data_IF_651642551086
#
_entry.id   IF_651642551086
#
_cell.length_a   1.000
_cell.length_b   1.000
_cell.length_c   1.000
_cell.angle_alpha   90.00
_cell.angle_beta   90.00
_cell.angle_gamma   90.00
#
_symmetry.space_group_name_H-M   'P 1'
#
loop_
_entity.id
_entity.type
_entity.pdbx_description
1 polymer ?
#
# COMPACT_ATOMS: atom_id res chain seq x y z
N UNK A 1 -20.59 -9.12 60.89
CA UNK A 1 -21.94 -9.94 60.13
C UNK A 1 -21.88 -9.77 58.84
N UNK A 2 -21.01 -11.22 58.53
CA UNK A 2 -21.53 -12.84 57.19
C UNK A 2 -22.05 -12.08 56.48
N UNK A 3 -21.11 -12.11 55.42
CA UNK A 3 -21.07 -13.54 54.14
C UNK A 3 -21.91 -13.50 52.69
N UNK A 4 -20.80 -13.97 51.94
CA UNK A 4 -21.38 -14.99 51.07
C UNK A 4 -20.85 -14.65 49.79
N UNK A 5 -19.70 -15.70 49.19
CA UNK A 5 -18.82 -15.97 48.36
C UNK A 5 -19.99 -16.89 47.31
N UNK A 6 -19.92 -16.17 46.05
CA UNK A 6 -20.73 -17.06 45.03
C UNK A 6 -19.19 -17.75 43.74
N UNK A 7 -19.24 -18.52 43.90
CA UNK A 7 -18.10 -19.23 42.84
C UNK A 7 -18.71 -19.33 42.04
N UNK A 8 -18.40 -18.60 40.49
CA UNK A 8 -18.95 -19.00 39.43
C UNK A 8 -17.55 -20.09 38.68
N UNK A 9 -18.57 -21.32 38.51
CA UNK A 9 -17.35 -21.98 37.72
C UNK A 9 -17.34 -22.20 36.08
N UNK A 10 -16.23 -21.96 36.13
CA UNK A 10 -15.53 -22.27 34.93
C UNK A 10 -16.21 -23.70 34.03
N UNK A 11 -16.67 -23.49 32.90
CA UNK A 11 -17.40 -24.65 31.56
C UNK A 11 -16.54 -24.37 30.73
N UNK A 12 -15.27 -25.32 30.62
CA UNK A 12 -14.56 -25.95 29.72
C UNK A 12 -15.70 -26.25 28.65
N UNK A 13 -15.37 -25.84 27.45
CA UNK A 13 -15.73 -26.17 26.10
C UNK A 13 -14.60 -26.34 24.91
N UNK A 14 -14.74 -27.71 24.94
CA UNK A 14 -13.98 -28.81 23.80
C UNK A 14 -14.44 -28.60 23.03
N UNK A 15 -14.02 -28.35 21.35
CA UNK A 15 -14.48 -29.18 20.87
C UNK A 15 -14.71 -28.23 19.07
N UNK A 16 -13.87 -28.96 18.46
CA UNK A 16 -13.76 -29.27 16.84
C UNK A 16 -13.90 -28.69 16.17
N UNK A 17 -12.79 -27.83 14.97
CA UNK A 17 -12.46 -28.22 13.89
C UNK A 17 -13.57 -27.91 12.32
N UNK A 18 -13.00 -26.88 11.96
CA UNK A 18 -13.14 -26.48 11.02
C UNK A 18 -12.41 -27.13 9.73
N UNK A 19 -13.51 -28.42 9.24
CA UNK A 19 -13.41 -28.35 7.97
C UNK A 19 -13.28 -27.81 6.67
N UNK A 20 -12.06 -27.47 6.11
CA UNK A 20 -12.28 -27.09 4.96
C UNK A 20 -12.72 -28.06 3.17
N UNK A 21 -13.77 -27.96 3.24
CA UNK A 21 -14.42 -28.55 2.06
C UNK A 21 -13.74 -27.79 0.57
N UNK A 22 -12.78 -28.37 0.35
CA UNK A 22 -12.24 -27.83 -1.31
C UNK A 22 -13.29 -28.99 -2.22
N UNK A 23 -14.04 -28.14 -2.93
CA UNK A 23 -14.82 -28.41 -3.91
C UNK A 23 -14.65 -28.35 -5.31
N UNK A 24 -13.77 -30.12 -5.58
CA UNK A 24 -12.92 -30.24 -6.89
C UNK A 24 -14.24 -30.71 -7.87
N UNK A 25 -14.42 -29.91 -8.62
CA UNK A 25 -15.53 -30.26 -9.89
C UNK A 25 -14.61 -31.36 -10.94
N UNK A 26 -15.32 -32.29 -10.78
CA UNK A 26 -14.30 -33.34 -12.18
C UNK A 26 -15.51 -32.83 -13.30
N UNK A 27 -15.05 -32.69 -14.15
CA UNK A 27 -15.98 -32.57 -15.22
C UNK A 27 -15.29 -33.74 -16.26
N UNK A 28 -15.90 -35.14 -15.88
CA UNK A 28 -16.31 -35.94 -16.75
C UNK A 28 -16.78 -35.58 -18.31
N UNK A 29 -15.29 -36.05 -19.13
CA UNK A 29 -15.81 -35.85 -20.57
C UNK A 29 -16.13 -36.80 -21.36
N UNK A 30 -17.08 -37.65 -21.50
CA UNK A 30 -17.39 -38.71 -22.72
C UNK A 30 -16.99 -38.70 -24.15
N UNK A 31 -16.57 -39.88 -24.34
CA UNK A 31 -15.96 -39.69 -25.65
C UNK A 31 -17.01 -40.12 -26.63
N UNK A 32 -17.43 -39.06 -27.53
CA UNK A 32 -18.58 -39.18 -28.69
C UNK A 32 -17.37 -39.59 -29.94
N UNK A 33 -17.93 -40.35 -30.43
CA UNK A 33 -17.82 -41.59 -31.69
C UNK A 33 -17.39 -40.57 -32.54
N UNK A 34 -15.76 -41.47 -33.97
CA UNK A 34 -15.66 -40.89 -34.43
C UNK A 34 -16.51 -41.27 -35.75
N UNK A 35 -17.03 -40.43 -36.51
CA UNK A 35 -17.65 -41.13 -37.93
C UNK A 35 -16.50 -40.64 -39.11
N UNK A 36 -16.35 -41.82 -39.44
CA UNK A 36 -15.56 -41.34 -40.83
C UNK A 36 -15.94 -41.04 -41.90
N UNK A 37 -14.85 -39.57 -42.23
CA UNK A 37 -14.97 -38.73 -42.89
C UNK A 37 -13.69 -39.53 -44.19
N UNK A 38 -13.86 -40.38 -44.97
CA UNK A 38 -13.11 -39.96 -45.91
C UNK A 38 -13.05 -39.18 -47.14
N UNK A 39 -12.21 -38.14 -47.18
CA UNK A 39 -12.58 -37.52 -48.43
C UNK A 39 -11.98 -36.06 -48.08
N UNK A 40 -10.85 -35.87 -47.52
CA UNK A 40 -10.53 -34.16 -47.74
C UNK A 40 -8.90 -34.27 -48.69
N UNK A 41 -9.13 -33.72 -49.81
CA UNK A 41 -8.00 -33.80 -50.21
C UNK A 41 -7.25 -32.60 -50.29
N UNK A 42 -5.94 -33.46 -49.90
CA UNK A 42 -4.80 -32.93 -49.28
C UNK A 42 -3.63 -31.58 -50.49
N UNK A 43 -4.22 -30.30 -50.27
CA UNK A 43 -3.84 -29.18 -51.41
C UNK A 43 -3.64 -27.98 -50.08
N UNK A 44 -4.14 -28.05 -49.24
CA UNK A 44 -4.18 -26.46 -48.89
C UNK A 44 -3.56 -26.48 -47.10
N UNK A 45 -2.93 -27.56 -46.98
CA UNK A 45 -2.38 -28.20 -45.44
C UNK A 45 -0.74 -27.43 -45.63
N UNK A 46 -0.42 -28.24 -47.30
CA UNK A 46 0.75 -27.69 -47.48
C UNK A 46 1.54 -26.01 -47.64
N UNK A 47 1.03 -25.89 -48.25
CA UNK A 47 0.97 -23.91 -48.23
C UNK A 47 0.84 -23.69 -46.75
N UNK A 48 0.35 -23.97 -46.35
CA UNK A 48 0.33 -23.20 -44.41
C UNK A 48 1.11 -23.71 -43.88
N UNK A 49 1.45 -24.88 -43.72
CA UNK A 49 2.75 -24.79 -43.13
C UNK A 49 4.41 -24.77 -43.52
N UNK A 50 4.70 -24.03 -44.81
CA UNK A 50 5.43 -23.49 -45.47
C UNK A 50 5.91 -22.14 -45.28
N UNK A 51 4.41 -21.42 -45.03
CA UNK A 51 4.53 -20.21 -44.50
C UNK A 51 4.67 -20.06 -43.30
N UNK A 52 4.14 -20.84 -42.07
CA UNK A 52 4.78 -20.80 -40.91
C UNK A 52 5.71 -21.83 -40.60
N UNK A 53 6.62 -22.45 -40.89
CA UNK A 53 8.34 -22.62 -41.35
C UNK A 53 8.91 -21.34 -42.03
N UNK A 54 8.80 -20.18 -42.79
CA UNK A 54 9.07 -19.43 -43.11
C UNK A 54 9.12 -17.78 -42.08
N UNK A 55 8.09 -17.85 -41.43
CA UNK A 55 7.89 -17.20 -39.98
C UNK A 55 9.03 -17.61 -38.86
N UNK A 56 8.88 -18.77 -38.59
CA UNK A 56 9.88 -19.28 -38.07
C UNK A 56 11.32 -18.93 -38.12
N UNK A 57 11.76 -18.83 -39.43
CA UNK A 57 13.09 -18.50 -39.93
C UNK A 57 13.61 -16.73 -39.74
N UNK A 58 12.26 -15.67 -39.62
CA UNK A 58 12.67 -14.61 -39.64
C UNK A 58 12.69 -13.92 -37.85
N UNK A 59 12.76 -15.00 -37.10
CA UNK A 59 13.00 -14.28 -35.55
C UNK A 59 14.39 -14.16 -35.67
N UNK A 60 14.72 -12.44 -35.33
CA UNK A 60 16.10 -12.19 -35.41
C UNK A 60 16.53 -13.14 -33.56
N UNK A 61 17.89 -13.23 -33.84
CA UNK A 61 18.74 -13.99 -33.09
C UNK A 61 18.60 -13.49 -31.65
N UNK A 62 17.80 -13.86 -30.31
CA UNK A 62 18.02 -13.18 -29.36
C UNK A 62 19.12 -12.67 -28.71
N UNK A 63 20.38 -12.89 -28.98
CA UNK A 63 21.56 -12.26 -29.11
C UNK A 63 21.63 -10.49 -29.17
N UNK A 64 20.14 -10.37 -30.29
CA UNK A 64 20.66 -8.56 -30.87
C UNK A 64 19.90 -8.30 -29.46
N UNK A 65 19.00 -8.49 -29.31
CA UNK A 65 17.67 -7.77 -28.19
C UNK A 65 18.95 -7.75 -26.63
N UNK A 66 19.38 -8.31 -26.25
CA UNK A 66 20.79 -8.57 -25.16
C UNK A 66 21.50 -7.39 -24.79
N UNK A 67 22.03 -6.25 -25.90
CA UNK A 67 22.89 -5.23 -26.26
C UNK A 67 22.13 -4.34 -26.39
N UNK A 68 20.27 -4.39 -26.42
CA UNK A 68 19.54 -3.18 -25.95
C UNK A 68 18.86 -3.86 -25.28
N UNK A 69 19.54 -4.03 -24.10
CA UNK A 69 18.75 -3.54 -22.68
C UNK A 69 18.90 -2.12 -22.43
N UNK A 70 17.69 -1.30 -22.62
CA UNK A 70 18.42 0.16 -21.69
C UNK A 70 18.41 -0.25 -20.34
N UNK A 71 19.63 0.68 -19.95
CA UNK A 71 20.29 0.69 -18.62
C UNK A 71 19.26 1.22 -18.32
N UNK A 72 18.08 0.91 -17.40
CA UNK A 72 16.70 1.38 -16.38
C UNK A 72 17.57 1.84 -15.45
N UNK A 73 18.19 3.45 -15.58
CA UNK A 73 18.83 3.90 -14.25
C UNK A 73 18.00 3.26 -13.05
N UNK A 74 18.69 2.99 -11.99
CA UNK A 74 17.70 2.51 -10.52
C UNK A 74 17.22 4.14 -10.29
N UNK A 75 16.26 4.00 -9.85
CA UNK A 75 15.48 5.02 -9.31
C UNK A 75 16.55 5.80 -8.15
N UNK A 76 16.74 7.38 -8.00
CA UNK A 76 17.40 8.08 -7.19
C UNK A 76 16.30 7.91 -6.23
N UNK A 77 16.90 8.35 -4.56
CA UNK A 77 16.30 8.03 -3.50
C UNK A 77 15.41 9.09 -3.74
N UNK A 78 15.32 10.64 -4.14
CA UNK A 78 14.54 11.00 -4.68
C UNK A 78 13.63 10.78 -5.67
N UNK A 79 13.73 10.47 -6.32
CA UNK A 79 12.56 9.86 -7.19
C UNK A 79 11.55 9.00 -6.71
N UNK A 80 12.11 8.13 -6.00
CA UNK A 80 11.37 7.41 -4.97
C UNK A 80 10.51 7.66 -3.86
N UNK A 81 10.91 8.75 -2.96
CA UNK A 81 10.14 9.84 -2.52
C UNK A 81 9.20 10.55 -3.08
N UNK A 82 9.22 11.05 -4.32
CA UNK A 82 8.52 11.67 -5.24
C UNK A 82 6.94 10.65 -5.36
N UNK A 83 7.76 10.02 -5.89
CA UNK A 83 6.63 8.78 -6.57
C UNK A 83 5.65 8.44 -4.84
N UNK A 84 6.13 8.07 -3.80
CA UNK A 84 5.15 7.36 -2.65
C UNK A 84 4.96 9.13 -2.14
N UNK A 85 5.20 9.52 -1.88
CA UNK A 85 4.43 11.49 -1.93
C UNK A 85 3.53 11.73 -2.34
N UNK A 86 3.33 11.35 -3.96
CA UNK A 86 2.38 11.49 -4.61
C UNK A 86 0.95 10.41 -4.47
N UNK A 87 1.15 9.30 -3.46
CA UNK A 87 0.51 8.45 -3.32
C UNK A 87 0.23 8.81 -1.87
N UNK A 88 0.81 9.33 -0.84
CA UNK A 88 0.09 10.41 -0.05
C UNK A 88 -0.93 11.26 -0.08
N UNK A 89 -0.39 12.31 -1.13
CA UNK A 89 -1.05 13.22 -2.03
C UNK A 89 -2.34 12.44 -2.32
N UNK A 90 -2.05 11.48 -3.17
CA UNK A 90 -3.83 10.74 -3.21
C UNK A 90 -4.67 10.11 -2.60
N UNK A 91 -3.76 9.74 -1.30
CA UNK A 91 -4.78 9.56 0.15
C UNK A 91 -5.39 11.23 0.67
N UNK A 92 -4.65 12.04 0.89
CA UNK A 92 -4.95 13.27 1.07
C UNK A 92 -5.62 13.89 0.55
N UNK A 93 -6.10 13.86 -0.64
CA UNK A 93 -7.34 14.23 -1.94
C UNK A 93 -8.53 13.58 -0.97
N UNK A 94 -8.70 12.35 -0.92
CA UNK A 94 -9.80 11.51 -0.30
C UNK A 94 -10.78 12.32 1.00
N UNK A 95 -9.50 12.47 2.12
CA UNK A 95 -9.62 13.11 3.01
C UNK A 95 -10.65 14.62 2.39
N UNK A 96 -9.74 15.08 1.46
CA UNK A 96 -10.71 16.56 1.12
C UNK A 96 -12.10 16.32 0.51
N UNK A 97 -12.19 14.90 -0.22
CA UNK A 97 -13.65 14.46 -0.66
C UNK A 97 -14.49 14.19 0.17
N UNK A 98 -13.82 13.54 0.95
CA UNK A 98 -15.04 13.31 2.69
C UNK A 98 -14.94 14.98 3.49
N UNK A 99 -14.54 16.16 3.05
CA UNK A 99 -14.31 17.07 4.15
C UNK A 99 -13.91 17.08 5.02
N UNK A 100 -12.78 16.06 5.06
CA UNK A 100 -11.85 16.75 6.38
C UNK A 100 -10.53 16.79 5.81
N UNK A 101 -9.88 17.69 6.74
CA UNK A 101 -8.36 17.95 6.63
C UNK A 101 -7.98 17.11 5.57
N UNK A 102 -7.24 18.15 4.51
CA UNK A 102 -6.40 17.23 3.26
C UNK A 102 -5.02 16.79 3.95
N UNK A 103 -5.19 15.74 4.94
CA UNK A 103 -3.90 15.51 4.89
C UNK A 103 -3.80 13.84 4.35
N UNK A 104 -2.94 13.15 3.90
CA UNK A 104 -2.70 11.70 3.88
C UNK A 104 -1.32 11.07 3.86
N UNK A 105 -1.55 9.72 4.37
CA UNK A 105 -0.11 9.06 4.77
C UNK A 105 -0.30 7.88 4.45
N UNK A 106 1.22 7.37 3.86
CA UNK A 106 1.39 5.97 3.58
C UNK A 106 2.57 5.61 3.86
N UNK A 107 2.38 4.00 4.42
CA UNK A 107 3.95 3.59 4.89
C UNK A 107 4.50 2.65 3.60
N UNK A 108 5.85 2.30 3.66
CA UNK A 108 6.19 1.79 2.73
C UNK A 108 7.59 0.77 3.57
N UNK A 109 7.19 -0.73 3.10
CA UNK A 109 8.28 -1.56 3.45
C UNK A 109 8.76 -1.92 2.10
N UNK A 110 10.31 -2.48 1.53
CA UNK A 110 10.56 -3.06 0.78
C UNK A 110 10.07 -2.88 -0.88
N UNK A 111 10.13 -0.91 -0.98
CA UNK A 111 9.59 -0.63 -2.01
C UNK A 111 7.83 -0.92 -2.28
N UNK A 112 7.41 -0.93 -1.71
CA UNK A 112 5.63 -1.41 -1.40
C UNK A 112 4.73 -0.77 -0.48
N UNK A 113 4.19 -0.10 -0.64
CA UNK A 113 3.26 0.37 0.09
C UNK A 113 2.09 -0.89 1.27
N UNK A 114 2.69 -0.56 2.57
CA UNK A 114 2.13 -1.79 3.38
C UNK A 114 1.01 -1.17 4.36
N UNK A 115 0.80 0.10 4.47
CA UNK A 115 -0.01 0.79 5.38
C UNK A 115 -0.96 2.68 4.34
N UNK A 116 -1.80 2.74 4.39
CA UNK A 116 -2.40 4.34 3.45
C UNK A 116 -3.27 4.57 4.53
N UNK A 117 -3.39 5.52 4.79
CA UNK A 117 -4.17 6.66 5.76
C UNK A 117 -4.39 7.70 4.96
N UNK A 118 -5.98 8.56 5.64
CA UNK A 118 -6.32 9.87 5.15
C UNK A 118 -6.80 10.38 6.74
N UNK A 119 -7.26 11.46 6.71
CA UNK A 119 -7.99 12.02 8.13
C UNK A 119 -9.29 11.82 7.98
N UNK A 120 -9.78 11.52 9.12
CA UNK A 120 -11.05 10.57 9.52
C UNK A 120 -11.45 10.99 10.75
N UNK A 121 -11.17 12.62 11.12
CA UNK A 121 -11.47 13.01 12.56
C UNK A 121 -12.88 13.39 12.71
N UNK A 122 -13.76 14.29 11.52
CA UNK A 122 -14.81 14.47 11.52
C UNK A 122 -15.76 13.36 11.08
N UNK A 123 -15.18 12.44 10.78
CA UNK A 123 -16.15 11.16 9.80
C UNK A 123 -16.22 10.07 11.27
N UNK A 124 -15.06 10.08 11.75
CA UNK A 124 -15.47 9.11 12.69
C UNK A 124 -15.61 9.42 14.89
N UNK A 125 -15.48 11.10 14.37
CA UNK A 125 -16.08 11.64 16.03
C UNK A 125 -14.85 11.28 16.50
N UNK A 126 -13.05 10.99 16.31
CA UNK A 126 -12.36 10.62 17.20
C UNK A 126 -11.27 11.72 16.86
N UNK A 127 -10.91 12.39 17.88
CA UNK A 127 -9.63 13.37 17.56
C UNK A 127 -8.47 13.25 16.95
N UNK A 128 -7.83 11.79 17.20
CA UNK A 128 -6.89 10.79 16.68
C UNK A 128 -6.96 10.36 15.67
N UNK A 129 -7.77 10.00 15.04
CA UNK A 129 -7.89 9.63 13.39
C UNK A 129 -7.50 9.94 12.78
N UNK A 130 -6.09 10.45 12.41
CA UNK A 130 -4.87 11.08 12.04
C UNK A 130 -4.58 10.08 10.93
N UNK A 131 -3.95 10.66 9.94
CA UNK A 131 -4.04 9.94 8.25
C UNK A 131 -2.68 9.14 8.85
N UNK A 132 -1.44 9.74 9.43
CA UNK A 132 -0.75 8.90 10.55
C UNK A 132 -1.08 7.97 11.26
N UNK A 133 -2.13 7.79 11.96
CA UNK A 133 -2.62 7.00 13.07
C UNK A 133 -3.09 5.75 11.80
N UNK A 134 -3.43 6.14 11.06
CA UNK A 134 -4.14 4.81 10.05
C UNK A 134 -3.42 4.34 9.38
N UNK A 135 -2.66 4.95 8.46
CA UNK A 135 -1.71 4.42 7.66
C UNK A 135 -0.59 3.30 8.67
N UNK A 136 -0.23 3.97 10.38
CA UNK A 136 0.55 3.11 10.95
C UNK A 136 -0.34 1.90 11.17
N UNK A 137 -1.50 2.65 11.92
CA UNK A 137 -2.34 1.13 12.27
C UNK A 137 -2.46 0.18 10.91
N UNK A 138 -2.57 0.23 10.05
CA UNK A 138 -2.93 -0.54 8.41
C UNK A 138 -1.42 -1.13 8.05
N UNK A 139 -0.19 -0.07 8.65
CA UNK A 139 0.91 -1.09 8.21
C UNK A 139 1.12 -2.03 9.19
N UNK A 140 0.71 -1.79 10.63
CA UNK A 140 1.41 -3.10 12.12
C UNK A 140 0.12 -4.17 11.13
N UNK A 141 -1.07 -4.12 11.28
CA UNK A 141 -1.99 -5.55 10.47
C UNK A 141 -1.11 -5.72 9.62
N UNK A 142 -1.04 -5.02 8.47
CA UNK A 142 -0.58 -5.70 7.41
C UNK A 142 1.06 -7.25 7.36
N UNK A 143 2.00 -6.17 8.07
CA UNK A 143 3.08 -7.14 8.39
C UNK A 143 3.39 -7.65 9.53
N UNK A 144 2.12 -7.57 10.41
CA UNK A 144 2.07 -8.93 11.20
C UNK A 144 2.61 -8.37 12.71
N UNK A 145 2.90 -7.43 12.67
CA UNK A 145 3.67 -6.27 13.80
C UNK A 145 3.86 -4.88 14.31
N UNK A 146 4.15 -4.41 15.50
CA UNK A 146 3.61 -3.27 15.87
C UNK A 146 5.07 -2.40 15.92
N UNK A 147 6.05 -2.90 15.67
CA UNK A 147 7.14 -2.19 15.24
C UNK A 147 7.65 -2.21 14.08
N UNK A 148 8.26 -1.12 13.16
CA UNK A 148 8.32 -0.61 11.19
C UNK A 148 9.74 -0.17 10.78
N UNK A 149 10.71 -0.89 11.85
CA UNK A 149 11.70 -0.18 11.30
C UNK A 149 12.35 -0.37 10.26
N UNK A 150 11.81 -1.32 9.38
CA UNK A 150 12.55 -1.46 8.20
C UNK A 150 11.73 -0.39 6.78
N UNK A 151 10.49 0.48 7.58
CA UNK A 151 9.24 1.04 7.35
C UNK A 151 9.72 2.38 6.69
N UNK A 152 9.31 3.08 5.87
CA UNK A 152 9.23 4.70 5.58
C UNK A 152 7.94 4.96 5.94
N UNK A 153 7.66 5.86 6.59
CA UNK A 153 5.97 6.76 7.09
C UNK A 153 6.28 7.89 5.78
N UNK A 154 5.39 8.46 4.79
CA UNK A 154 5.12 9.41 3.60
C UNK A 154 3.89 10.19 4.48
N UNK A 155 4.12 11.22 4.94
CA UNK A 155 2.87 12.03 4.91
C UNK A 155 3.05 13.56 4.69
N UNK A 156 1.58 14.29 3.94
CA UNK A 156 1.59 14.98 3.40
C UNK A 156 1.90 16.69 4.33
N UNK A 157 1.97 16.05 4.90
CA UNK A 157 1.84 17.97 6.17
C UNK A 157 3.23 17.24 7.44
N UNK A 158 3.50 18.08 7.54
CA UNK A 158 4.78 17.60 9.34
C UNK A 158 3.54 16.99 10.29
N UNK A 159 4.66 16.17 11.35
CA UNK A 159 3.17 14.79 11.74
C UNK A 159 3.32 16.23 13.26
N UNK A 160 1.81 15.98 13.68
CA UNK A 160 1.94 16.62 15.04
C UNK A 160 3.07 15.90 16.20
N UNK A 161 2.59 16.31 17.16
CA UNK A 161 3.09 15.80 18.00
C UNK A 161 2.62 14.54 18.98
N UNK A 162 1.46 14.37 18.58
CA UNK A 162 0.68 13.04 19.01
C UNK A 162 1.10 11.91 18.16
N UNK A 163 1.56 12.27 16.73
CA UNK A 163 1.54 11.66 15.67
C UNK A 163 3.24 10.90 15.55
N UNK A 164 4.06 12.13 15.96
CA UNK A 164 5.23 11.68 15.86
C UNK A 164 4.99 10.89 17.08
N UNK A 165 4.49 11.04 18.47
CA UNK A 165 5.08 9.88 19.55
C UNK A 165 4.01 8.64 18.66
N UNK A 166 3.37 8.98 18.58
CA UNK A 166 2.64 7.10 18.23
C UNK A 166 4.12 6.87 16.62
N UNK A 167 4.47 7.68 15.88
CA UNK A 167 5.51 6.77 14.80
C UNK A 167 6.63 6.49 15.79
N UNK A 168 7.11 7.27 16.62
CA UNK A 168 8.53 6.92 17.99
C UNK A 168 8.38 5.24 18.36
N UNK A 169 6.92 5.41 19.20
CA UNK A 169 6.58 4.05 19.51
C UNK A 169 6.39 3.02 18.76
N UNK A 170 6.02 3.20 17.38
CA UNK A 170 6.03 2.47 16.79
C UNK A 170 7.35 2.46 15.96
N UNK A 171 8.55 2.85 15.89
CA UNK A 171 9.96 2.85 16.09
C UNK A 171 9.88 2.85 14.24
N UNK A 172 9.37 3.66 13.80
CA UNK A 172 9.70 3.81 12.39
C UNK A 172 10.52 4.42 12.18
N UNK A 173 11.54 3.53 10.44
CA UNK A 173 12.86 3.66 10.40
C UNK A 173 13.20 4.83 9.91
N UNK A 174 12.10 5.43 8.77
CA UNK A 174 12.32 6.88 8.00
C UNK A 174 10.69 7.30 8.12
N UNK A 175 11.24 8.60 8.21
CA UNK A 175 9.74 9.57 8.33
C UNK A 175 9.87 10.86 6.80
N UNK A 176 9.26 11.11 5.67
CA UNK A 176 9.28 11.74 5.10
C UNK A 176 8.02 12.66 5.13
N UNK A 177 8.00 14.27 5.01
CA UNK A 177 6.74 14.67 4.96
C UNK A 177 6.82 15.71 3.99
N UNK A 178 5.95 16.24 3.11
CA UNK A 178 5.94 17.34 2.08
C UNK A 178 5.91 18.59 2.88
N UNK A 179 5.05 19.20 3.19
CA UNK A 179 4.89 20.67 3.70
C UNK A 179 4.95 20.76 5.54
N UNK A 180 5.71 21.84 5.43
CA UNK A 180 6.24 21.99 7.39
C UNK A 180 5.28 22.82 7.81
N UNK A 181 4.64 22.37 9.01
CA UNK A 181 3.63 22.91 10.21
C UNK A 181 4.45 23.45 10.86
N UNK A 182 4.28 24.81 10.88
CA UNK A 182 4.95 25.80 11.86
C UNK A 182 3.92 26.11 13.17
N UNK A 183 2.65 25.77 13.18
CA UNK A 183 1.39 25.61 14.22
C UNK A 183 1.13 24.56 15.22
N UNK A 184 1.40 23.36 14.21
CA UNK A 184 1.31 22.37 14.70
C UNK A 184 2.14 21.08 14.72
N UNK A 185 3.13 21.10 13.68
CA UNK A 185 4.23 20.18 13.98
C UNK A 185 5.15 19.83 15.12
N UNK A 186 5.22 18.33 14.93
CA UNK A 186 5.96 18.27 16.34
C UNK A 186 7.36 19.36 16.94
N UNK A 187 8.06 19.58 15.54
CA UNK A 187 9.31 20.27 15.72
C UNK A 187 9.28 21.52 16.86
N UNK A 188 7.64 22.02 16.51
CA UNK A 188 7.65 23.38 17.84
C UNK A 188 7.65 22.70 19.25
N UNK A 189 7.35 21.49 19.48
CA UNK A 189 7.47 21.03 20.94
C UNK A 189 9.14 20.72 21.13
N UNK A 190 9.47 19.85 20.17
CA UNK A 190 11.10 18.88 20.42
C UNK A 190 11.33 18.38 18.69
N UNK A 191 12.72 18.67 18.73
CA UNK A 191 13.50 17.96 17.42
C UNK A 191 13.67 16.62 17.71
N UNK A 192 13.60 16.31 19.19
CA UNK A 192 14.44 15.01 19.82
C UNK A 192 13.31 13.86 20.16
N UNK A 193 11.98 14.16 19.46
CA UNK A 193 10.90 13.08 19.64
C UNK A 193 11.17 11.50 19.12
N UNK A 194 11.46 11.32 17.61
CA UNK A 194 11.92 9.98 17.15
C UNK A 194 12.70 9.71 17.68
N UNK A 195 13.30 8.80 17.22
CA UNK A 195 13.86 7.11 17.92
C UNK A 195 15.40 7.74 17.38
N UNK A 196 16.81 8.00 17.70
CA UNK A 196 17.87 8.44 17.27
C UNK A 196 18.24 8.02 15.98
N UNK A 197 17.64 6.35 15.84
CA UNK A 197 17.96 6.28 14.58
C UNK A 197 17.02 6.25 13.35
N UNK A 198 15.59 6.78 13.27
CA UNK A 198 15.15 7.28 12.49
C UNK A 198 15.52 8.42 11.40
N UNK A 199 15.73 7.98 10.30
CA UNK A 199 15.70 9.14 9.29
C UNK A 199 15.20 9.83 9.09
N UNK A 200 14.94 11.40 9.11
CA UNK A 200 14.23 12.32 8.47
C UNK A 200 14.33 13.54 7.49
N UNK A 201 13.40 13.42 6.34
CA UNK A 201 13.68 14.13 5.18
C UNK A 201 12.36 15.04 5.13
N UNK A 202 12.56 16.49 4.75
CA UNK A 202 11.19 17.11 4.69
C UNK A 202 11.22 17.88 3.16
N UNK A 203 10.22 18.43 2.61
CA UNK A 203 10.24 19.47 1.30
C UNK A 203 9.96 18.61 0.46
N UNK A 204 9.44 17.08 0.13
CA UNK A 204 9.17 16.41 -0.73
C UNK A 204 7.55 16.66 -1.36
N UNK A 205 7.93 17.59 -2.21
CA UNK A 205 6.60 17.75 -3.13
C UNK A 205 6.18 18.76 -2.06
N UNK A 206 6.61 20.02 -1.13
CA UNK A 206 6.41 20.67 -0.30
C UNK A 206 5.07 21.68 -1.18
N UNK A 207 5.49 22.42 -2.00
CA UNK A 207 4.56 23.28 -3.10
C UNK A 207 3.02 22.77 -2.82
N UNK A 208 3.32 21.61 -3.55
CA UNK A 208 1.73 20.27 -3.76
C UNK A 208 0.73 20.63 -2.59
N UNK A 209 1.70 20.29 -1.62
CA UNK A 209 1.21 19.99 -0.06
C UNK A 209 0.65 20.90 0.24
N UNK A 210 1.09 22.30 0.21
CA UNK A 210 0.90 23.27 0.58
C UNK A 210 -0.26 23.66 -0.11
N UNK A 211 -0.16 23.44 -1.31
CA UNK A 211 -1.46 24.17 -1.64
C UNK A 211 -2.65 23.71 -1.85
N UNK A 212 -2.62 22.20 -1.43
CA UNK A 212 -3.89 21.81 -0.83
C UNK A 212 -4.62 21.95 0.49
N UNK A 213 -3.54 22.19 1.72
CA UNK A 213 -3.71 23.08 2.88
C UNK A 213 -4.74 23.77 2.59
N UNK A 214 -3.75 24.70 1.84
CA UNK A 214 -4.36 26.61 1.66
C UNK A 214 -5.43 26.89 1.48
N UNK A 215 -5.71 26.19 0.08
CA UNK A 215 -7.05 25.76 -0.75
C UNK A 215 -8.24 25.12 0.05
N UNK A 216 -7.99 24.24 1.10
CA UNK A 216 -8.83 23.95 1.94
C UNK A 216 -9.50 25.04 2.89
N UNK A 217 -8.43 25.67 3.58
CA UNK A 217 -9.07 26.63 4.82
C UNK A 217 -9.16 28.14 4.21
N UNK A 218 -8.92 28.09 2.55
CA UNK A 218 -9.12 29.71 2.29
C UNK A 218 -10.84 29.04 1.55
N UNK A 219 -11.01 28.29 1.42
CA UNK A 219 -12.57 27.65 1.57
C UNK A 219 -13.49 27.77 2.43
N UNK A 220 -12.80 27.12 3.72
CA UNK A 220 -13.81 26.85 4.67
C UNK A 220 -14.12 28.79 5.66
N UNK A 221 -12.91 29.47 5.27
CA UNK A 221 -13.13 31.41 5.42
C UNK A 221 -14.07 31.60 4.75
N UNK A 222 -14.92 31.50 3.83
CA UNK A 222 -15.62 32.27 2.82
C UNK A 222 -16.95 31.89 3.51
#
# INVERSE_FOLDING_TARGET
>A
VAGSQTAARMGSVHGRGCIIVSFFVFLSLQPTKVGNLTGISCSQGEKSALRLRKRAQMRPPLRIFRKYRPQMEQPTQQSEDERFMRQALGEARKALEAEEVPIGAVVVSGGRVVGRGHNLVETLGDPTAHAEMQALTAAASTLGGKYLPDCTLYVTVEPCIMCAGAIAWAQVGRVVWGADDAKKGYRRYSESVFHPKTGVTHGVLAAECEELMTSFFAFLRR
#
